data_IF_688490951482
#
_entry.id   IF_688490951482
#
_cell.length_a   1.000
_cell.length_b   1.000
_cell.length_c   1.000
_cell.angle_alpha   90.00
_cell.angle_beta   90.00
_cell.angle_gamma   90.00
#
_symmetry.space_group_name_H-M   'P 1'
#
loop_
_entity.id
_entity.type
_entity.pdbx_description
1 polymer ?
#
# COMPACT_ATOMS: atom_id res chain seq x y z
N UNK A 1 -18.02 16.61 -16.14
CA UNK A 1 -16.37 16.26 -16.11
C UNK A 1 -15.85 16.19 -17.64
N UNK A 2 -15.38 16.84 -18.37
CA UNK A 2 -14.67 16.70 -19.73
C UNK A 2 -13.63 15.66 -19.43
N UNK A 3 -13.49 14.91 -19.41
CA UNK A 3 -12.20 14.10 -19.30
C UNK A 3 -11.18 14.69 -20.51
N UNK A 4 -9.66 14.83 -20.30
CA UNK A 4 -8.76 15.19 -21.07
C UNK A 4 -7.53 14.16 -20.87
N UNK A 5 -6.85 13.50 -21.80
CA UNK A 5 -5.96 13.54 -21.77
C UNK A 5 -4.96 14.14 -20.87
N UNK A 6 -3.97 13.32 -19.89
CA UNK A 6 -2.96 13.46 -18.73
C UNK A 6 -1.93 14.48 -19.60
N UNK A 7 -1.64 15.86 -19.51
CA UNK A 7 -0.88 17.17 -19.97
C UNK A 7 0.29 16.71 -19.50
N UNK A 8 1.65 17.13 -20.22
CA UNK A 8 3.15 16.83 -19.92
C UNK A 8 2.94 17.93 -19.04
N UNK A 9 4.09 17.55 -18.06
CA UNK A 9 4.56 18.59 -17.11
C UNK A 9 3.17 18.82 -15.64
N UNK A 10 2.20 18.25 -15.78
CA UNK A 10 0.97 18.21 -14.75
C UNK A 10 1.27 18.48 -13.08
N UNK A 11 2.80 17.85 -12.85
CA UNK A 11 3.34 18.60 -11.63
C UNK A 11 3.98 20.16 -11.27
N UNK A 12 4.05 20.52 -12.49
CA UNK A 12 4.44 22.34 -12.66
C UNK A 12 3.15 22.98 -12.60
N UNK A 13 1.81 22.32 -12.76
CA UNK A 13 0.14 23.21 -12.38
C UNK A 13 0.52 23.18 -10.64
N UNK A 14 0.80 21.77 -10.39
CA UNK A 14 0.43 21.50 -8.48
C UNK A 14 1.00 20.67 -8.39
N UNK A 15 2.35 20.04 -7.45
CA UNK A 15 2.78 19.00 -7.18
C UNK A 15 2.30 17.44 -6.82
N UNK A 16 1.16 17.41 -6.36
CA UNK A 16 0.34 16.58 -5.83
C UNK A 16 0.02 15.73 -6.78
N UNK A 17 -0.67 16.39 -7.94
CA UNK A 17 -0.85 15.80 -9.76
C UNK A 17 0.57 15.49 -10.18
N UNK A 18 1.28 15.09 -9.59
CA UNK A 18 2.50 15.05 -10.32
C UNK A 18 2.48 13.42 -9.83
N UNK A 19 2.42 13.37 -8.54
CA UNK A 19 2.55 11.77 -7.77
C UNK A 19 2.43 10.88 -8.32
N UNK A 20 3.38 9.79 -9.21
CA UNK A 20 3.43 8.46 -9.65
C UNK A 20 2.55 7.61 -8.81
N UNK A 21 1.18 7.31 -8.91
CA UNK A 21 0.67 6.30 -8.43
C UNK A 21 -0.24 6.15 -9.62
N UNK A 22 0.07 4.25 -9.31
CA UNK A 22 -1.24 3.56 -9.85
C UNK A 22 -2.32 3.09 -9.69
N UNK A 23 -2.60 3.32 -8.30
CA UNK A 23 -3.70 3.58 -7.60
C UNK A 23 -4.77 4.17 -7.76
N UNK A 24 -3.98 5.59 -7.72
CA UNK A 24 -5.22 6.42 -8.52
C UNK A 24 -5.38 6.96 -10.11
N UNK A 25 -4.62 5.93 -10.42
CA UNK A 25 -4.74 5.92 -12.23
C UNK A 25 -6.19 4.44 -12.43
N UNK A 26 -5.95 3.70 -11.41
CA UNK A 26 -6.75 2.43 -11.31
C UNK A 26 -8.25 3.38 -11.23
N UNK A 27 -8.41 3.95 -10.07
CA UNK A 27 -9.39 4.74 -9.16
C UNK A 27 -10.04 5.95 -10.11
N UNK A 28 -9.45 6.57 -11.31
CA UNK A 28 -9.76 7.00 -12.21
C UNK A 28 -10.62 6.44 -13.18
N UNK A 29 -10.43 5.00 -13.45
CA UNK A 29 -11.26 4.45 -14.46
C UNK A 29 -12.14 3.66 -14.35
N UNK A 30 -12.06 2.95 -12.41
CA UNK A 30 -12.86 2.70 -12.16
C UNK A 30 -14.37 3.42 -11.90
N UNK A 31 -14.11 4.75 -11.38
CA UNK A 31 -14.82 5.46 -11.19
C UNK A 31 -15.56 6.32 -12.18
N UNK A 32 -16.51 5.75 -12.76
CA UNK A 32 -17.13 6.27 -13.86
C UNK A 32 -18.30 7.04 -13.59
N UNK A 33 -18.73 8.31 -13.91
CA UNK A 33 -18.92 9.52 -13.83
C UNK A 33 -20.39 9.29 -14.41
N UNK A 34 -20.66 8.26 -15.68
CA UNK A 34 -21.82 7.95 -16.34
C UNK A 34 -23.15 7.22 -14.79
N UNK A 35 -22.50 6.87 -14.20
CA UNK A 35 -24.08 5.62 -12.88
C UNK A 35 -24.71 7.05 -11.95
N UNK A 36 -23.81 8.07 -11.57
CA UNK A 36 -24.07 8.87 -10.39
C UNK A 36 -23.53 10.48 -10.94
N UNK A 37 -24.29 11.11 -11.23
CA UNK A 37 -24.54 12.81 -12.05
C UNK A 37 -23.50 13.43 -11.32
N UNK A 38 -23.26 13.40 -9.79
CA UNK A 38 -22.72 14.79 -8.96
C UNK A 38 -22.02 14.06 -7.64
N UNK A 39 -21.40 12.72 -7.37
CA UNK A 39 -20.11 12.82 -6.28
C UNK A 39 -19.57 11.27 -7.05
N UNK A 40 -18.18 11.47 -6.56
CA UNK A 40 -17.16 10.30 -6.79
C UNK A 40 -17.67 9.46 -6.06
N UNK A 41 -18.01 8.41 -5.99
CA UNK A 41 -17.67 6.92 -5.04
C UNK A 41 -16.40 6.12 -5.53
N UNK A 42 -15.56 6.85 -4.54
CA UNK A 42 -14.50 6.26 -4.66
C UNK A 42 -14.49 5.06 -4.06
N UNK A 43 -15.26 3.75 -4.75
CA UNK A 43 -15.30 2.16 -4.83
C UNK A 43 -13.65 1.52 -4.99
N UNK A 44 -12.86 2.02 -5.21
CA UNK A 44 -11.43 1.16 -5.74
C UNK A 44 -11.01 0.76 -3.98
N UNK A 45 -10.88 1.19 -3.85
CA UNK A 45 -10.70 0.68 -1.93
C UNK A 45 -11.61 -0.74 -1.41
N UNK A 46 -12.91 -0.30 -1.52
CA UNK A 46 -13.77 -1.37 -1.16
C UNK A 46 -13.64 -2.98 -2.15
N UNK A 47 -13.35 -2.56 -3.16
CA UNK A 47 -13.09 -4.20 -4.16
C UNK A 47 -11.93 -4.46 -3.59
N UNK A 48 -10.76 -3.97 -3.40
CA UNK A 48 -9.66 -4.89 -2.73
C UNK A 48 -9.85 -5.60 -1.57
N UNK A 49 -10.73 -4.73 -0.70
CA UNK A 49 -10.54 -4.86 0.81
C UNK A 49 -12.30 -5.84 1.06
N UNK A 50 -12.85 -5.71 -0.05
CA UNK A 50 -13.73 -7.07 -0.22
C UNK A 50 -13.11 -8.71 -1.38
N UNK A 51 -12.22 -8.65 -1.75
CA UNK A 51 -11.36 -9.75 -1.67
C UNK A 51 -10.70 -10.38 -0.58
N UNK A 52 -9.90 -9.34 -0.22
CA UNK A 52 -8.85 -9.81 0.67
C UNK A 52 -9.98 -10.26 2.07
N UNK A 53 -10.80 -9.77 2.00
CA UNK A 53 -12.00 -10.23 3.59
C UNK A 53 -12.94 -11.41 3.33
N UNK A 54 -12.96 -11.52 1.84
CA UNK A 54 -13.01 -12.63 1.02
C UNK A 54 -12.21 -14.09 1.30
N UNK A 55 -11.16 -13.91 1.53
CA UNK A 55 -9.57 -14.29 1.38
C UNK A 55 -9.74 -14.83 2.76
N UNK A 56 -10.23 -14.39 3.87
CA UNK A 56 -10.23 -14.38 5.14
C UNK A 56 -11.57 -15.27 5.55
N UNK A 57 -12.19 -14.72 5.23
CA UNK A 57 -13.49 -15.62 5.23
C UNK A 57 -13.35 -17.36 4.92
N UNK A 58 -13.30 -17.57 3.54
CA UNK A 58 -12.99 -18.85 2.79
C UNK A 58 -11.46 -19.92 3.24
N UNK A 59 -10.53 -19.03 3.97
CA UNK A 59 -9.59 -19.95 4.95
C UNK A 59 -10.10 -20.06 6.16
N UNK A 60 -11.09 -19.38 6.97
CA UNK A 60 -11.76 -19.58 8.15
C UNK A 60 -12.41 -20.65 7.98
N UNK A 61 -13.61 -20.65 7.38
CA UNK A 61 -14.37 -21.41 6.68
C UNK A 61 -13.71 -23.11 6.35
N UNK A 62 -13.18 -23.21 5.31
CA UNK A 62 -12.30 -23.99 5.06
C UNK A 62 -11.59 -25.06 6.23
N UNK A 63 -10.96 -24.27 7.10
CA UNK A 63 -9.67 -24.96 8.34
C UNK A 63 -10.73 -25.21 10.00
N UNK A 64 -11.97 -24.72 9.60
CA UNK A 64 -12.77 -25.15 10.45
C UNK A 64 -13.17 -26.79 10.26
N UNK A 65 -13.14 -26.75 9.11
CA UNK A 65 -13.54 -28.59 8.44
C UNK A 65 -12.06 -29.40 8.91
N UNK A 66 -10.91 -28.72 8.05
CA UNK A 66 -9.94 -29.93 8.49
C UNK A 66 -9.35 -29.45 9.40
N UNK A 67 -9.64 -29.20 11.03
CA UNK A 67 -8.91 -29.09 12.02
C UNK A 67 -7.30 -28.86 11.83
N UNK A 68 -6.91 -27.98 11.02
CA UNK A 68 -5.35 -28.13 11.24
C UNK A 68 -5.06 -26.86 10.22
N UNK A 69 -4.63 -25.59 11.36
CA UNK A 69 -3.59 -24.66 11.14
C UNK A 69 -2.80 -24.68 10.35
N UNK A 70 -2.27 -24.22 9.41
CA UNK A 70 -0.43 -23.70 8.86
C UNK A 70 -0.14 -22.37 9.37
N UNK A 71 0.91 -22.00 9.00
CA UNK A 71 1.60 -20.26 10.08
C UNK A 71 0.90 -19.36 9.11
N UNK A 72 0.62 -20.24 7.78
CA UNK A 72 0.20 -18.82 6.74
C UNK A 72 -1.29 -18.75 7.13
N UNK A 73 -2.07 -19.13 8.15
CA UNK A 73 -3.34 -19.20 8.22
C UNK A 73 -3.41 -18.53 9.49
N UNK A 74 -2.53 -18.82 10.25
CA UNK A 74 -2.75 -17.95 11.57
C UNK A 74 -2.09 -16.17 11.13
N UNK A 75 -1.39 -15.96 10.11
CA UNK A 75 -1.13 -14.87 10.02
C UNK A 75 -2.57 -14.25 8.97
N UNK A 76 -2.89 -14.63 7.92
CA UNK A 76 -3.70 -14.37 7.31
C UNK A 76 -5.11 -13.90 8.66
N UNK A 77 -5.87 -15.01 9.30
CA UNK A 77 -7.04 -14.71 10.40
C UNK A 77 -6.26 -13.78 11.01
N UNK A 78 -5.19 -13.26 11.65
CA UNK A 78 -4.87 -12.35 12.65
C UNK A 78 -5.29 -10.53 11.88
N UNK A 79 -4.05 -10.80 10.45
CA UNK A 79 -4.30 -10.02 9.63
C UNK A 79 -5.83 -8.83 9.23
N UNK A 80 -7.03 -10.35 8.90
CA UNK A 80 -8.65 -9.59 8.99
C UNK A 80 -8.78 -9.16 9.89
N UNK A 81 -8.09 -9.00 11.45
CA UNK A 81 -8.71 -8.28 12.78
C UNK A 81 -7.84 -6.50 12.46
N UNK A 82 -6.83 -6.50 12.07
CA UNK A 82 -6.42 -5.38 11.43
C UNK A 82 -6.82 -4.46 10.20
N UNK A 83 -7.50 -5.46 9.13
CA UNK A 83 -8.78 -4.86 7.87
C UNK A 83 -9.78 -5.41 8.67
N UNK A 84 -10.60 -5.72 9.57
CA UNK A 84 -11.49 -5.42 10.05
C UNK A 84 -11.16 -3.40 10.57
N UNK A 85 -10.66 -3.54 11.81
CA UNK A 85 -10.70 -2.45 12.73
C UNK A 85 -10.34 -0.86 11.18
N UNK A 86 -9.45 -1.55 10.09
CA UNK A 86 -9.18 -0.11 9.21
C UNK A 86 -10.59 -0.28 8.38
N UNK A 87 -11.16 -1.13 7.91
CA UNK A 87 -12.38 -1.31 6.88
C UNK A 87 -13.32 0.06 7.01
N UNK A 88 -13.88 0.27 8.24
CA UNK A 88 -15.04 2.10 7.78
C UNK A 88 -14.49 3.22 7.91
N UNK A 89 -13.47 3.45 7.72
CA UNK A 89 -12.90 4.63 7.29
C UNK A 89 -12.24 5.01 6.18
N UNK A 90 -11.76 3.64 5.71
CA UNK A 90 -10.95 2.75 4.22
C UNK A 90 -11.61 2.49 2.88
N UNK A 91 -13.06 2.08 3.26
CA UNK A 91 -13.32 1.67 2.05
C UNK A 91 -13.84 2.87 0.56
N UNK A 92 -14.05 3.73 1.39
CA UNK A 92 -14.61 4.81 0.23
C UNK A 92 -13.69 6.27 0.17
N UNK A 93 -12.40 5.89 0.63
CA UNK A 93 -11.16 6.81 0.67
C UNK A 93 -10.69 6.89 -0.68
N UNK A 94 -9.90 7.61 -1.63
CA UNK A 94 -9.05 7.38 -2.55
C UNK A 94 -7.45 7.46 -1.56
N UNK A 95 -7.14 6.74 -0.65
CA UNK A 95 -5.45 7.13 0.42
C UNK A 95 -5.12 5.16 -0.63
N UNK A 96 -4.19 5.62 -0.58
CA UNK A 96 -3.23 4.60 -1.13
C UNK A 96 -2.41 3.86 -0.26
N UNK A 97 -2.74 4.61 1.28
CA UNK A 97 -2.38 3.64 2.45
C UNK A 97 -2.89 2.51 2.70
N UNK A 98 -4.37 2.63 2.10
CA UNK A 98 -5.09 0.91 2.37
C UNK A 98 -4.22 0.03 1.43
N UNK A 99 -4.61 0.05 0.09
CA UNK A 99 -3.95 -0.98 -1.14
C UNK A 99 -2.73 -1.16 -0.28
N UNK A 100 -1.51 -0.41 -0.18
CA UNK A 100 -0.60 -1.10 0.09
C UNK A 100 -0.50 -1.89 1.40
N UNK A 101 -1.02 -1.73 2.62
CA UNK A 101 -1.68 -2.24 3.84
C UNK A 101 -2.01 -3.64 3.82
N UNK A 102 -2.74 -3.84 2.41
CA UNK A 102 -3.18 -5.25 2.36
C UNK A 102 -2.73 -5.75 1.04
N UNK A 103 -1.92 -5.34 0.17
CA UNK A 103 -1.22 -5.88 -0.70
C UNK A 103 0.31 -6.46 -0.13
N UNK A 104 0.55 -5.73 0.94
CA UNK A 104 1.82 -5.98 2.27
C UNK A 104 1.44 -7.33 2.99
N UNK A 105 0.16 -7.55 3.56
CA UNK A 105 -0.04 -8.79 4.48
C UNK A 105 -0.46 -9.64 3.43
N UNK A 106 -1.16 -9.47 1.73
CA UNK A 106 -1.40 -10.47 1.39
C UNK A 106 0.43 -10.96 0.71
N UNK A 107 1.69 -10.51 0.53
CA UNK A 107 2.56 -10.64 0.09
C UNK A 107 3.64 -11.20 0.78
N UNK A 108 3.22 -11.05 2.19
CA UNK A 108 3.70 -12.03 3.32
C UNK A 108 3.25 -12.93 3.33
N UNK A 109 1.80 -12.90 3.72
CA UNK A 109 1.07 -14.65 3.46
C UNK A 109 1.92 -15.35 2.53
N UNK A 110 1.98 -14.95 1.13
CA UNK A 110 2.25 -15.71 0.20
C UNK A 110 4.49 -16.19 0.25
N UNK A 111 4.65 -15.09 0.48
CA UNK A 111 6.14 -15.49 1.10
C UNK A 111 5.85 -16.20 2.69
N UNK A 112 5.22 -16.48 3.55
CA UNK A 112 5.57 -17.74 4.60
C UNK A 112 4.82 -18.94 3.18
N UNK A 113 3.55 -18.60 2.73
CA UNK A 113 3.37 -20.04 1.99
C UNK A 113 3.77 -20.26 0.77
N UNK A 114 5.20 -19.70 0.31
CA UNK A 114 6.09 -20.34 -0.38
C UNK A 114 7.05 -20.87 0.58
N UNK A 115 7.13 -20.61 1.63
CA UNK A 115 8.45 -21.62 2.10
C UNK A 115 7.97 -22.46 3.40
N UNK A 116 6.74 -22.53 3.49
CA UNK A 116 5.49 -23.68 3.87
C UNK A 116 5.07 -24.91 2.84
N UNK A 117 4.13 -24.31 1.59
CA UNK A 117 4.42 -25.41 1.00
C UNK A 117 5.34 -25.40 -0.72
N UNK A 118 5.78 -26.42 -0.76
CA UNK A 118 7.05 -26.80 -1.70
C UNK A 118 5.88 -27.00 -2.97
N UNK A 119 4.95 -27.57 -3.00
CA UNK A 119 4.28 -27.68 -3.93
C UNK A 119 4.25 -26.70 -4.87
N UNK A 120 4.22 -25.76 -6.36
CA UNK A 120 3.65 -24.50 -6.63
C UNK A 120 4.37 -23.75 -6.18
N UNK A 121 5.61 -24.30 -5.99
CA UNK A 121 6.62 -22.77 -5.38
C UNK A 121 6.74 -21.75 -6.08
N UNK A 122 7.07 -22.03 -7.78
CA UNK A 122 6.79 -20.91 -8.75
C UNK A 122 6.03 -20.20 -8.83
N UNK A 123 4.63 -20.43 -8.51
CA UNK A 123 3.43 -19.60 -8.63
C UNK A 123 3.63 -18.65 -7.41
N UNK A 124 3.90 -19.17 -6.34
CA UNK A 124 3.72 -18.20 -5.28
C UNK A 124 4.94 -17.27 -5.74
N UNK A 125 6.03 -17.39 -5.68
CA UNK A 125 7.26 -16.71 -6.26
C UNK A 125 6.88 -15.61 -7.13
N UNK A 126 6.32 -15.93 -8.06
CA UNK A 126 5.67 -15.06 -9.25
C UNK A 126 5.06 -14.66 -8.76
N UNK A 127 3.23 -14.53 -7.86
CA UNK A 127 2.40 -14.11 -7.64
C UNK A 127 2.87 -12.85 -6.73
N UNK A 128 3.98 -13.62 -5.68
CA UNK A 128 4.64 -12.90 -4.80
C UNK A 128 5.38 -11.17 -5.49
N UNK A 129 6.04 -12.05 -6.48
CA UNK A 129 6.81 -10.26 -7.39
C UNK A 129 6.08 -9.48 -7.79
N UNK A 130 5.02 -9.79 -8.75
CA UNK A 130 3.98 -9.06 -9.34
C UNK A 130 3.23 -8.06 -8.36
N UNK A 131 2.79 -8.90 -7.07
CA UNK A 131 2.12 -7.63 -6.25
C UNK A 131 3.11 -6.80 -5.43
N UNK A 132 4.57 -7.27 -5.30
CA UNK A 132 5.18 -6.23 -4.55
C UNK A 132 5.43 -5.44 -5.92
N UNK A 133 5.95 -5.67 -7.24
CA UNK A 133 5.86 -4.62 -7.91
C UNK A 133 5.06 -3.69 -7.95
N UNK A 134 3.49 -4.06 -8.13
CA UNK A 134 2.55 -3.26 -7.77
C UNK A 134 2.63 -2.76 -6.34
N UNK A 135 2.46 -2.82 -5.41
CA UNK A 135 2.98 -2.33 -4.46
C UNK A 135 3.51 -0.65 -4.32
N UNK A 136 4.54 -1.50 -5.05
CA UNK A 136 5.79 -0.24 -5.54
C UNK A 136 5.41 0.87 -6.32
N UNK A 137 4.47 0.57 -7.30
CA UNK A 137 3.60 1.66 -8.47
C UNK A 137 2.99 1.95 -7.46
N UNK A 138 1.97 1.61 -6.36
CA UNK A 138 1.55 2.58 -5.54
C UNK A 138 1.98 3.48 -4.61
N UNK A 139 3.07 3.06 -4.32
CA UNK A 139 4.02 3.66 -3.29
C UNK A 139 5.01 3.21 -3.09
N UNK A 140 6.06 4.06 -3.01
CA UNK A 140 7.75 3.79 -2.96
C UNK A 140 8.03 3.00 -1.71
N UNK A 141 6.96 3.82 -0.55
CA UNK A 141 7.19 3.24 0.60
C UNK A 141 7.17 1.52 0.60
N UNK A 142 6.59 0.94 -0.32
CA UNK A 142 6.73 -0.37 -0.57
C UNK A 142 7.67 -1.68 -1.03
N UNK A 143 8.97 -0.54 -1.36
CA UNK A 143 9.92 -0.97 -2.08
C UNK A 143 10.87 -2.30 -0.98
N UNK A 144 11.26 -2.31 0.27
CA UNK A 144 11.40 -3.97 1.08
C UNK A 144 10.98 -4.47 0.49
N UNK A 145 9.65 -4.48 -0.07
CA UNK A 145 8.61 -6.02 -0.16
C UNK A 145 9.62 -6.40 -1.84
N UNK A 146 8.80 -5.40 -2.48
CA UNK A 146 10.25 -6.17 -3.57
C UNK A 146 11.51 -6.80 -3.62
N UNK A 147 12.66 -6.08 -2.73
CA UNK A 147 13.47 -6.27 -2.38
C UNK A 147 13.66 -7.77 -1.98
N UNK A 148 13.03 -8.10 -0.61
CA UNK A 148 12.27 -8.89 0.07
C UNK A 148 11.90 -10.31 -0.90
N UNK A 149 11.31 -9.99 -1.80
CA UNK A 149 10.51 -11.06 -2.54
C UNK A 149 11.71 -11.69 -4.09
N UNK A 150 12.66 -10.65 -4.56
CA UNK A 150 13.59 -10.72 -5.25
C UNK A 150 14.22 -11.51 -4.41
N UNK A 151 14.73 -11.33 -3.24
CA UNK A 151 15.76 -12.04 -2.44
C UNK A 151 15.06 -13.62 -2.25
N UNK A 152 13.86 -13.77 -2.02
CA UNK A 152 13.55 -15.12 -1.70
C UNK A 152 13.64 -15.61 -2.60
N UNK A 153 12.72 -15.20 -3.89
CA UNK A 153 13.11 -15.67 -5.27
C UNK A 153 14.40 -16.22 -5.90
N UNK A 154 15.89 -15.42 -6.00
CA UNK A 154 16.71 -15.68 -5.96
C UNK A 154 17.56 -17.04 -4.76
N UNK A 155 17.05 -16.86 -3.50
CA UNK A 155 17.16 -17.92 -2.57
C UNK A 155 16.86 -19.47 -2.82
N UNK A 156 15.33 -19.51 -3.54
CA UNK A 156 14.98 -20.68 -4.24
C UNK A 156 15.40 -21.06 -5.21
N UNK A 157 15.84 -19.93 -6.05
CA UNK A 157 16.52 -20.36 -7.36
C UNK A 157 18.28 -21.38 -7.14
N UNK A 158 18.51 -20.55 -6.13
CA UNK A 158 20.26 -21.57 -5.60
C UNK A 158 19.50 -22.59 -4.71
N UNK A 159 18.81 -22.31 -4.15
CA UNK A 159 18.56 -23.99 -3.69
C UNK A 159 17.67 -25.12 -4.02
N UNK A 160 17.31 -24.80 -4.91
CA UNK A 160 16.69 -25.35 -5.93
C UNK A 160 17.86 -26.32 -6.75
N UNK A 161 18.75 -25.67 -7.58
CA UNK A 161 19.76 -25.50 -8.01
C UNK A 161 20.95 -26.84 -7.04
N UNK A 162 20.91 -26.72 -5.93
CA UNK A 162 21.26 -27.38 -5.10
C UNK A 162 20.68 -29.09 -5.06
N UNK A 163 19.58 -28.99 -4.94
CA UNK A 163 19.11 -30.23 -4.88
C UNK A 163 18.49 -30.49 -6.32
N UNK A 164 18.49 -29.94 -7.28
CA UNK A 164 18.78 -30.15 -9.12
C UNK A 164 19.94 -31.43 -9.37
N UNK A 165 21.05 -30.74 -8.71
CA UNK A 165 21.99 -31.44 -8.86
C UNK A 165 22.26 -32.81 -8.34
N UNK A 166 21.15 -33.27 -7.51
CA UNK A 166 20.89 -34.57 -6.74
C UNK A 166 19.80 -35.00 -6.72
N UNK A 167 19.17 -34.93 -7.96
CA UNK A 167 18.05 -35.46 -8.05
C UNK A 167 17.34 -35.39 -9.53
N UNK A 168 17.45 -36.87 -10.45
CA UNK A 168 17.01 -37.41 -11.54
C UNK A 168 15.88 -36.11 -12.64
N UNK A 169 17.03 -35.55 -13.71
CA UNK A 169 16.34 -34.43 -14.22
C UNK A 169 14.98 -35.22 -14.83
N UNK A 170 14.08 -33.89 -13.92
CA UNK A 170 12.71 -33.65 -14.26
C UNK A 170 12.71 -32.50 -15.20
N UNK A 171 12.48 -32.57 -16.61
CA UNK A 171 12.42 -32.07 -17.79
C UNK A 171 11.95 -31.07 -17.28
N UNK A 172 12.46 -29.74 -17.02
CA UNK A 172 11.68 -28.20 -16.83
C UNK A 172 10.83 -28.25 -18.36
N UNK A 173 9.39 -28.71 -18.10
CA UNK A 173 8.36 -28.84 -19.08
C UNK A 173 8.53 -27.34 -19.95
N UNK A 174 8.39 -27.40 -21.17
CA UNK A 174 8.20 -26.57 -22.12
C UNK A 174 7.48 -25.42 -22.14
N UNK A 175 6.20 -26.38 -21.66
CA UNK A 175 4.98 -25.61 -21.11
C UNK A 175 4.81 -24.47 -19.96
N UNK A 176 5.75 -25.01 -19.38
CA UNK A 176 5.94 -23.76 -17.85
C UNK A 176 6.84 -22.95 -17.90
N UNK A 177 8.27 -22.92 -19.11
CA UNK A 177 8.60 -21.97 -19.62
C UNK A 177 8.10 -20.96 -20.33
N UNK A 178 6.96 -21.69 -21.08
CA UNK A 178 6.15 -20.48 -22.03
C UNK A 178 5.11 -19.76 -21.30
N UNK A 179 4.85 -20.49 -20.00
CA UNK A 179 4.43 -19.66 -19.41
C UNK A 179 4.75 -18.17 -18.55
N UNK A 180 6.05 -18.72 -17.73
CA UNK A 180 7.17 -17.78 -17.15
C UNK A 180 7.28 -16.65 -18.43
N UNK A 181 7.56 -16.97 -19.54
CA UNK A 181 7.63 -15.89 -20.73
C UNK A 181 6.18 -14.68 -20.34
N UNK A 182 5.21 -15.55 -20.60
CA UNK A 182 3.73 -14.37 -20.49
C UNK A 182 4.05 -13.47 -18.99
N UNK A 183 4.41 -14.07 -17.86
CA UNK A 183 4.09 -13.49 -16.92
C UNK A 183 5.47 -12.52 -16.53
N UNK A 184 6.58 -12.68 -17.15
CA UNK A 184 7.41 -11.83 -17.00
C UNK A 184 7.49 -10.53 -17.95
N UNK A 185 6.61 -10.55 -19.42
CA UNK A 185 6.08 -9.60 -19.90
C UNK A 185 5.25 -8.81 -19.22
N UNK A 186 4.28 -9.23 -18.35
CA UNK A 186 3.41 -8.96 -17.42
C UNK A 186 4.35 -7.65 -16.41
N UNK A 187 4.69 -8.40 -15.39
CA UNK A 187 5.99 -7.50 -15.20
C UNK A 187 6.22 -6.00 -15.63
N UNK A 188 7.19 -6.38 -16.69
CA UNK A 188 7.64 -5.57 -17.65
C UNK A 188 6.63 -4.09 -18.34
N UNK A 189 5.24 -4.84 -18.25
CA UNK A 189 4.41 -3.81 -18.86
C UNK A 189 3.86 -2.70 -17.94
N UNK A 190 3.69 -3.56 -16.92
CA UNK A 190 3.20 -2.60 -15.72
C UNK A 190 4.74 -1.87 -14.81
N UNK A 191 5.77 -2.27 -15.11
CA UNK A 191 6.95 -1.29 -14.61
C UNK A 191 7.57 0.06 -15.58
N UNK A 192 7.05 -0.39 -16.92
CA UNK A 192 6.90 0.46 -17.96
C UNK A 192 6.24 1.78 -17.96
N UNK A 193 4.68 1.52 -18.00
CA UNK A 193 3.44 2.02 -18.10
C UNK A 193 4.14 2.58 -16.93
N UNK A 194 4.29 2.56 -15.49
CA UNK A 194 4.37 3.16 -14.89
C UNK A 194 5.66 4.43 -14.96
N UNK A 195 6.91 3.90 -15.40
CA UNK A 195 7.69 4.85 -15.51
C UNK A 195 7.75 5.98 -16.23
N UNK A 196 6.70 5.20 -17.63
CA UNK A 196 6.37 6.56 -18.93
C UNK A 196 5.47 7.75 -17.97
N UNK A 197 4.34 7.30 -17.41
CA UNK A 197 3.85 8.02 -16.43
C UNK A 197 4.63 9.17 -15.71
N UNK A 198 5.63 9.03 -14.95
CA UNK A 198 6.13 9.39 -14.31
C UNK A 198 6.57 10.41 -14.91
N UNK A 199 7.38 10.09 -15.85
CA UNK A 199 8.27 10.98 -16.86
C UNK A 199 7.66 12.20 -17.67
N UNK A 200 5.96 11.58 -18.03
CA UNK A 200 4.87 13.04 -18.06
C UNK A 200 4.50 13.35 -17.59
N UNK A 201 4.38 13.39 -16.54
CA UNK A 201 3.73 13.63 -15.27
C UNK A 201 4.57 15.03 -14.88
N UNK A 202 5.99 14.84 -14.69
CA UNK A 202 7.33 15.43 -13.88
C UNK A 202 8.08 15.62 -14.57
N UNK A 203 8.60 14.74 -15.91
CA UNK A 203 9.71 15.00 -16.16
C UNK A 203 10.96 14.06 -14.75
N UNK A 204 10.29 12.80 -13.88
CA UNK A 204 10.96 12.41 -13.00
C UNK A 204 10.25 11.07 -12.87
N UNK A 205 10.76 9.98 -13.08
CA UNK A 205 10.06 8.56 -13.02
C UNK A 205 9.49 8.27 -11.43
N UNK A 206 9.84 8.45 -10.14
CA UNK A 206 9.27 8.61 -9.06
C UNK A 206 8.89 9.54 -8.56
N UNK A 207 8.69 10.24 -8.90
CA UNK A 207 8.02 11.95 -8.59
C UNK A 207 7.45 11.69 -7.19
N UNK A 208 7.27 12.30 -6.20
CA UNK A 208 7.88 13.11 -5.47
C UNK A 208 9.80 12.77 -5.13
N UNK A 209 9.80 11.46 -5.54
CA UNK A 209 11.25 11.20 -5.32
C UNK A 209 12.10 11.85 -6.24
N UNK A 210 13.60 12.14 -6.37
CA UNK A 210 14.58 12.75 -7.57
C UNK A 210 14.68 11.32 -8.15
N UNK A 211 14.43 9.99 -7.96
CA UNK A 211 14.96 9.00 -8.67
C UNK A 211 14.32 8.71 -10.38
N UNK A 212 15.48 8.64 -11.26
CA UNK A 212 14.80 8.84 -12.50
C UNK A 212 14.83 10.43 -13.08
N UNK A 213 15.02 11.12 -12.28
CA UNK A 213 15.31 12.79 -12.99
C UNK A 213 15.57 13.05 -14.48
N UNK A 214 15.22 13.48 -15.14
CA UNK A 214 15.59 14.12 -16.74
C UNK A 214 15.33 15.22 -16.51
N UNK A 215 16.72 15.72 -16.83
CA UNK A 215 16.92 17.63 -16.36
C UNK A 215 16.75 18.38 -18.27
N UNK A 216 16.63 17.33 -19.10
CA UNK A 216 16.54 17.89 -20.82
C UNK A 216 15.25 18.10 -21.03
N UNK A 217 14.23 17.51 -20.06
CA UNK A 217 12.79 17.67 -20.95
C UNK A 217 12.35 19.02 -20.52
N UNK A 218 11.83 19.76 -21.18
CA UNK A 218 11.08 21.20 -21.01
C UNK A 218 10.34 21.12 -20.35
N UNK A 219 9.58 20.02 -19.75
CA UNK A 219 8.30 19.85 -18.85
C UNK A 219 8.77 19.13 -17.22
N UNK A 220 10.18 19.27 -16.88
CA UNK A 220 10.48 18.62 -15.92
C UNK A 220 10.30 19.34 -14.87
N UNK A 221 10.11 19.48 -13.55
CA UNK A 221 9.76 19.86 -12.53
C UNK A 221 11.14 20.62 -12.02
N UNK A 222 11.30 21.68 -11.97
CA UNK A 222 12.38 21.95 -11.15
C UNK A 222 13.29 21.63 -10.00
N UNK A 223 14.54 21.46 -9.78
CA UNK A 223 15.11 20.44 -9.07
C UNK A 223 14.98 20.95 -7.56
N UNK A 224 14.61 22.47 -7.64
CA UNK A 224 14.07 23.13 -6.15
C UNK A 224 13.04 22.90 -5.74
N UNK A 225 11.58 22.61 -6.78
CA UNK A 225 10.38 22.16 -6.63
C UNK A 225 10.14 20.68 -6.26
N UNK A 226 11.06 19.95 -6.81
CA UNK A 226 11.59 18.73 -6.44
C UNK A 226 12.00 18.09 -5.26
N UNK A 227 12.99 18.88 -4.90
CA UNK A 227 13.32 18.78 -3.10
C UNK A 227 12.71 18.95 -2.55
N UNK A 228 12.02 20.18 -2.78
CA UNK A 228 10.92 20.95 -1.60
C UNK A 228 9.68 20.25 -1.48
N UNK A 229 9.29 19.58 -2.25
CA UNK A 229 7.84 18.70 -2.11
C UNK A 229 8.59 17.28 -1.07
N UNK A 230 9.89 17.04 -1.70
CA UNK A 230 10.41 15.33 -0.92
C UNK A 230 10.51 16.18 0.75
N UNK A 231 11.08 17.06 1.27
CA UNK A 231 11.53 17.55 2.31
C UNK A 231 10.18 17.87 2.95
N UNK A 232 9.68 18.73 2.36
CA UNK A 232 7.92 18.84 2.92
C UNK A 232 7.48 17.35 3.75
N UNK A 233 7.22 16.31 2.63
CA UNK A 233 6.74 14.65 2.71
C UNK A 233 7.56 14.20 3.53
N UNK A 234 8.74 14.38 4.14
CA UNK A 234 9.80 14.10 5.33
C UNK A 234 9.74 14.82 6.38
N UNK A 235 9.42 15.98 6.63
CA UNK A 235 9.44 17.19 7.82
C UNK A 235 8.09 16.74 7.92
N UNK A 236 6.96 16.39 7.65
CA UNK A 236 5.15 16.27 8.18
C UNK A 236 5.30 15.10 8.75
N UNK A 237 6.04 14.04 8.26
CA UNK A 237 6.20 12.11 8.84
C UNK A 237 6.68 12.41 9.65
N UNK A 238 7.62 13.26 10.58
CA UNK A 238 8.64 13.73 11.45
C UNK A 238 7.77 14.15 12.66
N UNK A 239 7.16 15.77 12.04
CA UNK A 239 6.62 16.41 12.77
C UNK A 239 6.17 17.32 11.66
N UNK A 240 4.26 17.14 12.00
CA UNK A 240 3.60 17.97 11.08
C UNK A 240 3.87 19.61 11.47
N UNK A 241 3.25 20.40 10.31
CA UNK A 241 3.41 21.69 10.60
C UNK A 241 4.49 22.87 11.04
N UNK A 242 5.64 21.54 10.96
CA UNK A 242 7.04 22.44 11.26
C UNK A 242 7.74 22.08 9.72
N UNK A 243 8.33 23.49 9.49
CA UNK A 243 9.31 23.82 8.45
C UNK A 243 10.22 22.71 8.04
N UNK A 244 10.73 21.80 7.13
CA UNK A 244 11.72 21.43 6.79
C UNK A 244 13.45 21.49 7.28
N UNK A 245 13.46 23.10 6.94
CA UNK A 245 14.77 23.28 7.50
C UNK A 245 15.07 23.00 9.07
N UNK A 246 13.58 23.07 10.00
CA UNK A 246 13.90 22.77 11.29
C UNK A 246 13.71 21.38 11.48
N UNK A 247 13.53 20.46 10.68
CA UNK A 247 12.59 18.99 11.13
C UNK A 247 14.03 18.30 10.57
N UNK A 248 14.52 18.55 9.64
CA UNK A 248 15.68 17.53 8.91
C UNK A 248 16.82 17.92 9.12
N UNK A 249 17.33 18.92 9.75
CA UNK A 249 18.85 19.35 10.32
C UNK A 249 18.88 18.55 11.58
N UNK A 250 18.22 18.01 12.35
CA UNK A 250 18.73 17.38 13.86
C UNK A 250 17.19 16.02 14.12
N UNK A 251 17.45 15.49 15.15
CA UNK A 251 16.75 14.42 16.11
C UNK A 251 15.84 15.27 16.65
N UNK A 252 15.75 16.64 17.19
CA UNK A 252 15.17 17.00 18.27
C UNK A 252 13.27 16.66 18.34
N UNK A 253 13.00 16.46 16.79
CA UNK A 253 11.49 15.73 16.49
C UNK A 253 11.41 14.25 17.26
N UNK A 254 12.81 13.72 17.35
CA UNK A 254 12.55 12.14 17.89
C UNK A 254 11.64 11.56 19.20
N UNK A 255 12.07 12.26 19.86
CA UNK A 255 11.46 12.36 21.36
C UNK A 255 10.08 12.27 21.11
N UNK A 256 9.61 13.31 20.75
CA UNK A 256 8.23 14.21 20.59
C UNK A 256 7.55 13.11 19.63
N UNK A 257 8.13 12.39 18.54
CA UNK A 257 7.60 11.44 17.84
C UNK A 257 7.19 10.15 17.99
N UNK A 258 8.29 9.86 19.22
CA UNK A 258 8.27 8.41 19.76
C UNK A 258 6.88 8.53 20.58
N UNK A 259 7.10 9.65 21.98
CA UNK A 259 5.63 9.83 22.09
C UNK A 259 4.51 9.40 22.05
N UNK A 260 4.48 10.54 20.57
CA UNK A 260 2.97 9.98 20.20
C UNK A 260 2.56 8.80 19.62
N UNK A 261 3.54 8.42 18.99
CA UNK A 261 3.68 6.55 18.16
C UNK A 261 3.15 5.40 19.43
N UNK A 262 3.70 6.10 20.26
CA UNK A 262 3.61 4.91 21.12
C UNK A 262 2.23 4.92 21.49
N UNK A 263 2.17 6.00 22.02
CA UNK A 263 0.12 6.62 22.64
C UNK A 263 -0.36 6.61 21.61
N UNK A 264 -0.43 6.46 19.97
CA UNK A 264 -1.36 6.35 19.09
C UNK A 264 -1.59 5.10 18.66
N UNK A 265 -0.32 3.88 19.04
CA UNK A 265 -0.36 3.09 18.10
C UNK A 265 0.38 1.89 19.19
N UNK A 266 -0.65 2.07 20.59
CA UNK A 266 -0.83 1.25 21.57
C UNK A 266 -1.15 -0.32 21.08
N UNK A 267 -1.81 -0.58 20.24
CA UNK A 267 -2.04 -1.46 19.72
C UNK A 267 -1.08 -2.39 19.37
N UNK A 268 -0.30 -1.35 18.65
CA UNK A 268 1.32 -2.68 17.94
C UNK A 268 2.11 -3.00 18.83
N UNK A 269 2.20 -2.66 19.85
CA UNK A 269 2.86 -2.83 21.77
C UNK A 269 2.36 -3.86 22.61
N UNK A 270 0.95 -3.77 22.36
CA UNK A 270 0.07 -4.80 22.56
C UNK A 270 0.30 -6.34 22.18
N UNK A 271 -0.09 -5.87 20.74
CA UNK A 271 0.11 -7.35 19.52
C UNK A 271 2.05 -7.74 20.20
N UNK A 272 2.44 -7.11 19.97
CA UNK A 272 4.04 -7.63 20.11
C UNK A 272 4.74 -8.25 21.56
N UNK A 273 4.37 -7.82 22.32
CA UNK A 273 4.07 -8.32 23.85
C UNK A 273 3.34 -9.66 24.06
N UNK A 274 2.17 -10.00 23.78
CA UNK A 274 1.66 -10.70 23.51
C UNK A 274 2.04 -11.73 22.95
N UNK A 275 2.82 -11.82 21.50
CA UNK A 275 3.25 -12.86 20.57
C UNK A 275 4.67 -13.49 21.25
N UNK A 276 5.50 -12.29 21.94
CA UNK A 276 6.35 -12.58 22.83
C UNK A 276 6.15 -13.67 23.61
N UNK A 277 5.56 -13.56 24.67
CA UNK A 277 4.69 -14.29 25.87
C UNK A 277 3.88 -15.36 24.97
N UNK A 278 3.27 -15.64 24.31
CA UNK A 278 3.30 -16.79 23.80
C UNK A 278 3.74 -17.79 22.82
N UNK A 279 5.37 -17.42 22.80
CA UNK A 279 6.74 -17.63 22.12
C UNK A 279 7.33 -18.46 23.33
N UNK A 280 7.72 -17.57 23.95
CA UNK A 280 7.93 -17.97 25.49
C UNK A 280 7.27 -19.08 26.15
N UNK A 281 5.82 -19.23 26.16
CA UNK A 281 5.45 -20.50 26.75
C UNK A 281 5.20 -21.51 25.96
N UNK A 282 5.58 -21.31 24.36
CA UNK A 282 5.64 -22.55 23.82
C UNK A 282 7.19 -22.97 23.79
N UNK A 283 8.27 -22.34 24.04
CA UNK A 283 9.55 -23.01 23.98
C UNK A 283 9.66 -23.43 25.90
N UNK A 284 9.00 -23.12 26.43
CA UNK A 284 8.63 -23.76 27.62
C UNK A 284 8.31 -25.28 27.95
N UNK A 285 7.38 -25.58 26.94
CA UNK A 285 7.01 -26.91 26.62
C UNK A 285 7.94 -27.78 25.70
N UNK A 286 8.21 -29.07 26.75
CA UNK A 286 9.22 -30.39 25.96
C UNK A 286 9.38 -30.29 24.82
N UNK A 287 8.25 -30.55 24.12
CA UNK A 287 8.01 -30.95 22.91
C UNK A 287 8.01 -29.78 21.79
N UNK A 288 8.40 -28.65 22.10
CA UNK A 288 8.89 -27.39 20.98
C UNK A 288 9.99 -28.02 20.35
N UNK A 289 11.09 -28.65 20.94
CA UNK A 289 12.65 -28.87 20.65
C UNK A 289 12.46 -30.16 19.65
N UNK A 290 11.77 -30.89 19.96
CA UNK A 290 11.00 -32.06 18.92
C UNK A 290 10.52 -32.32 17.82
N UNK A 291 10.35 -30.86 17.59
CA UNK A 291 10.03 -30.39 15.87
C UNK A 291 10.97 -29.75 14.59
N UNK A 292 11.14 -30.32 14.11
CA UNK A 292 11.85 -29.91 12.88
C UNK A 292 11.31 -29.34 11.88
N UNK A 293 10.59 -27.96 12.35
CA UNK A 293 10.38 -26.45 11.68
C UNK A 293 11.13 -26.36 10.61
N UNK A 294 11.16 -25.80 9.32
CA UNK A 294 11.31 -24.90 8.35
C UNK A 294 11.86 -23.84 9.23
N UNK A 295 13.33 -23.24 9.82
CA UNK A 295 13.23 -22.10 10.08
C UNK A 295 12.85 -20.55 8.93
N UNK A 296 13.01 -21.18 8.06
CA UNK A 296 13.46 -19.60 6.98
C UNK A 296 11.59 -19.62 6.57
N UNK A 297 10.92 -20.14 7.35
CA UNK A 297 9.37 -19.72 6.86
C UNK A 297 9.04 -18.54 8.09
N UNK A 298 9.55 -18.63 9.52
CA UNK A 298 9.33 -17.45 10.01
C UNK A 298 10.50 -16.00 9.65
N UNK A 299 11.57 -16.43 9.81
CA UNK A 299 12.90 -15.35 9.83
C UNK A 299 12.60 -14.64 8.58
N UNK A 300 12.48 -15.44 7.13
CA UNK A 300 12.49 -14.57 5.56
C UNK A 300 11.39 -13.58 5.79
N UNK A 301 10.10 -13.38 5.82
CA UNK A 301 8.98 -12.77 6.14
C UNK A 301 9.46 -11.69 7.34
N UNK A 302 9.99 -12.07 8.51
CA UNK A 302 10.07 -11.34 9.24
C UNK A 302 11.50 -10.06 9.41
N UNK A 303 12.15 -10.53 8.47
CA UNK A 303 12.92 -9.94 8.28
C UNK A 303 12.99 -8.93 6.95
N UNK A 304 12.27 -9.53 6.29
CA UNK A 304 11.68 -8.44 4.78
C UNK A 304 10.50 -7.27 6.02
N UNK A 305 10.14 -7.93 6.84
CA UNK A 305 9.29 -7.05 7.66
C UNK A 305 9.74 -5.65 8.25
N UNK A 306 10.86 -6.47 8.91
CA UNK A 306 12.09 -5.19 10.05
C UNK A 306 12.75 -4.01 9.09
N UNK A 307 13.37 -4.70 7.55
CA UNK A 307 14.05 -4.10 6.58
C UNK A 307 12.77 -2.76 5.91
N UNK A 308 11.57 -3.41 6.21
CA UNK A 308 10.57 -2.42 5.51
C UNK A 308 10.40 -1.47 6.79
N UNK A 309 10.19 -2.05 7.93
CA UNK A 309 10.29 -0.99 9.25
C UNK A 309 11.36 0.02 9.36
N UNK A 310 12.29 0.13 8.98
CA UNK A 310 13.49 0.65 8.84
C UNK A 310 14.02 1.27 7.26
N UNK A 311 13.55 0.98 6.56
CA UNK A 311 13.20 1.90 5.14
C UNK A 311 12.22 2.84 5.74
N UNK A 312 10.90 2.71 6.25
CA UNK A 312 9.95 3.42 6.49
C UNK A 312 10.54 4.53 7.78
N UNK A 313 10.64 4.47 8.77
CA UNK A 313 11.10 5.01 10.00
C UNK A 313 12.60 5.70 9.09
N UNK A 314 13.56 5.67 8.74
CA UNK A 314 14.43 6.29 7.61
C UNK A 314 14.05 7.50 6.73
N UNK A 315 12.84 6.98 5.74
CA UNK A 315 12.45 7.59 4.90
C UNK A 315 11.43 8.92 5.70
N UNK A 316 10.13 8.59 6.07
CA UNK A 316 8.64 9.24 6.19
C UNK A 316 8.38 8.45 7.31
N UNK A 317 8.45 8.47 8.67
CA UNK A 317 8.17 7.81 9.66
C UNK A 317 6.43 8.46 10.04
N UNK A 318 6.04 8.36 9.18
CA UNK A 318 4.51 8.45 9.38
C UNK A 318 3.65 7.46 9.30
N UNK A 319 3.10 7.07 10.43
CA UNK A 319 2.45 5.35 10.80
C UNK A 319 1.76 5.04 9.53
N UNK A 320 0.95 5.48 9.09
CA UNK A 320 0.33 5.36 7.81
C UNK A 320 0.77 5.28 6.79
N UNK A 321 2.46 5.81 5.96
CA UNK A 321 3.34 5.05 5.07
C UNK A 321 3.55 3.55 5.62
N UNK A 322 3.67 2.98 6.67
CA UNK A 322 4.86 2.04 7.48
C UNK A 322 3.43 0.93 8.09
N UNK A 323 2.08 1.01 8.31
CA UNK A 323 1.49 0.07 8.46
C UNK A 323 1.62 -1.39 8.21
N UNK A 324 1.52 -1.61 6.17
CA UNK A 324 1.97 -2.72 6.29
C UNK A 324 2.83 -3.84 6.81
N UNK A 325 4.01 -3.18 6.96
CA UNK A 325 5.27 -3.55 7.53
C UNK A 325 5.26 -3.60 9.26
N UNK A 326 4.70 -2.37 10.02
CA UNK A 326 4.56 -2.42 11.21
C UNK A 326 3.36 -3.89 11.86
N UNK A 327 2.45 -3.72 11.03
CA UNK A 327 1.55 -4.56 11.56
C UNK A 327 2.06 -6.20 11.29
N UNK A 328 2.75 -6.32 9.81
CA UNK A 328 2.85 -7.46 9.58
C UNK A 328 4.31 -8.21 10.84
N UNK A 329 5.04 -7.09 10.71
CA UNK A 329 6.11 -7.62 11.92
C UNK A 329 5.31 -8.80 13.56
N UNK A 330 4.37 -7.80 13.91
CA UNK A 330 4.03 -7.89 15.43
C UNK A 330 3.41 -8.75 14.62
N UNK A 331 2.27 -9.71 14.20
CA UNK A 331 1.66 -10.16 14.05
C UNK A 331 1.71 -11.53 13.19
N UNK A 332 3.16 -11.78 12.80
CA UNK A 332 4.33 -12.56 12.33
C UNK A 332 4.53 -13.47 13.96
N UNK A 333 4.80 -12.51 14.85
CA UNK A 333 5.78 -13.20 15.83
C UNK A 333 4.00 -13.48 16.62
N UNK A 334 3.14 -13.14 16.72
CA UNK A 334 1.73 -13.61 17.12
C UNK A 334 1.50 -15.14 16.67
N UNK A 335 1.29 -14.77 15.17
CA UNK A 335 1.30 -15.76 14.71
C UNK A 335 2.19 -17.47 14.34
N UNK A 336 3.24 -17.13 14.82
CA UNK A 336 4.57 -18.17 15.04
C UNK A 336 4.33 -18.35 16.28
N UNK A 337 4.05 -17.99 17.39
CA UNK A 337 3.73 -18.44 18.66
C UNK A 337 2.49 -19.48 18.37
N UNK A 338 1.14 -18.71 18.16
CA UNK A 338 -0.19 -19.52 18.25
C UNK A 338 0.60 -20.81 16.87
N UNK A 339 1.44 -20.64 16.17
CA UNK A 339 1.65 -22.11 14.93
C UNK A 339 2.43 -22.85 15.82
N UNK A 340 3.35 -22.68 16.90
CA UNK A 340 4.00 -23.55 17.45
C UNK A 340 3.88 -24.27 18.37
N UNK A 341 3.07 -23.09 19.48
CA UNK A 341 1.84 -24.01 20.50
C UNK A 341 1.24 -24.99 20.33
N UNK A 342 0.50 -24.86 19.38
CA UNK A 342 -0.50 -26.04 18.46
C UNK A 342 -1.36 -26.17 19.52
N UNK A 343 -2.48 -25.54 20.43
CA UNK A 343 -2.93 -26.82 21.41
C UNK A 343 -4.51 -27.21 20.71
N UNK A 344 -3.98 -28.67 20.75
CA UNK A 344 -4.45 -29.79 20.43
C UNK A 344 -6.14 -29.68 21.04
N UNK A 345 -6.32 -29.67 22.28
CA UNK A 345 -7.31 -29.59 23.12
C UNK A 345 -8.25 -28.12 22.85
N UNK A 346 -7.75 -27.34 22.49
CA UNK A 346 -7.94 -25.68 22.92
C UNK A 346 -8.35 -25.35 20.65
N UNK A 347 -8.44 -26.18 19.80
CA UNK A 347 -8.63 -25.67 18.69
C UNK A 347 -9.89 -25.23 18.89
N UNK A 348 -11.30 -25.80 19.37
CA UNK A 348 -12.56 -25.72 19.66
C UNK A 348 -12.40 -24.00 20.00
N UNK A 349 -11.61 -23.43 20.74
CA UNK A 349 -11.61 -22.13 21.62
C UNK A 349 -11.19 -21.72 20.99
N UNK A 350 -10.35 -21.94 19.74
CA UNK A 350 -9.60 -20.72 19.41
C UNK A 350 -10.30 -20.73 18.06
N UNK A 351 -11.45 -21.79 17.61
CA UNK A 351 -12.44 -20.95 16.65
C UNK A 351 -13.96 -20.32 17.35
N UNK A 352 -14.40 -20.93 18.45
CA UNK A 352 -14.53 -19.70 19.00
C UNK A 352 -14.71 -18.47 19.06
N UNK A 353 -13.32 -18.13 19.94
CA UNK A 353 -12.74 -17.02 20.10
C UNK A 353 -12.44 -16.05 18.52
N UNK A 354 -12.19 -16.89 17.66
CA UNK A 354 -11.95 -16.29 16.52
C UNK A 354 -13.54 -15.82 16.03
N UNK A 355 -13.89 -16.75 15.73
CA UNK A 355 -15.78 -16.42 15.42
C UNK A 355 -17.05 -15.78 16.23
N UNK A 356 -16.28 -15.24 17.82
CA UNK A 356 -16.82 -14.20 18.39
C UNK A 356 -15.94 -12.80 18.29
N UNK A 357 -14.86 -12.85 18.19
CA UNK A 357 -14.49 -11.91 17.10
C UNK A 357 -14.89 -11.03 16.15
N UNK A 358 -15.00 -11.85 15.19
CA UNK A 358 -15.51 -11.54 14.27
C UNK A 358 -17.05 -10.77 14.31
N UNK A 359 -17.22 -12.01 14.60
CA UNK A 359 -18.95 -11.35 14.93
C UNK A 359 -19.13 -10.32 15.54
N UNK A 360 -18.45 -10.28 16.96
CA UNK A 360 -18.43 -8.80 17.78
C UNK A 360 -18.50 -7.65 17.35
N UNK A 361 -17.32 -7.70 16.40
CA UNK A 361 -16.91 -6.87 15.21
C UNK A 361 -17.25 -6.49 13.99
N UNK A 362 -18.32 -7.43 13.43
CA UNK A 362 -19.64 -7.34 12.49
C UNK A 362 -20.61 -6.67 13.05
N UNK A 363 -20.72 -6.91 14.37
CA UNK A 363 -22.11 -6.01 15.20
C UNK A 363 -21.70 -4.78 15.51
N UNK A 364 -20.45 -4.64 16.16
CA UNK A 364 -19.91 -3.36 16.49
C UNK A 364 -20.07 -1.87 15.18
N UNK A 365 -19.76 -2.54 14.31
CA UNK A 365 -19.35 -1.92 12.60
C UNK A 365 -20.34 -1.96 11.86
N UNK A 366 -21.47 -2.64 12.21
CA UNK A 366 -22.88 -3.03 11.40
C UNK A 366 -24.13 -2.11 11.78
N UNK A 367 -24.13 -2.08 13.05
CA UNK A 367 -25.14 -2.07 14.18
C UNK A 367 -25.43 -0.50 13.92
N UNK A 368 -24.46 0.43 13.49
CA UNK A 368 -23.90 1.95 13.24
C UNK A 368 -25.03 2.24 12.06
N UNK A 369 -24.55 1.39 11.19
CA UNK A 369 -24.90 1.72 9.57
C UNK A 369 -26.82 1.35 9.96
N UNK A 370 -27.23 0.00 10.18
CA UNK A 370 -28.24 -0.40 10.48
C UNK A 370 -29.36 0.93 11.63
N UNK A 371 -28.27 1.43 12.03
CA UNK A 371 -29.43 2.70 13.18
C UNK A 371 -29.73 3.48 12.59
N UNK A 372 -28.57 3.83 11.18
CA UNK A 372 -28.93 5.37 10.86
C UNK A 372 -28.76 4.92 9.12
N UNK A 373 -29.29 3.95 8.77
CA UNK A 373 -30.00 3.43 7.20
C UNK A 373 -30.34 4.70 6.65
N UNK A 374 -31.73 4.80 7.27
CA UNK A 374 -32.58 6.07 6.56
C UNK A 374 -32.30 7.36 6.38
N UNK A 375 -31.13 7.53 7.32
CA UNK A 375 -30.37 8.94 7.18
C UNK A 375 -29.13 8.96 6.04
N UNK A 376 -28.82 8.14 5.79
CA UNK A 376 -27.64 7.96 4.72
C UNK A 376 -28.34 7.66 3.58
N UNK A 377 -29.14 6.81 3.21
CA UNK A 377 -29.61 6.58 1.75
C UNK A 377 -30.68 7.51 1.26
N UNK A 378 -30.93 8.15 2.23
CA UNK A 378 -32.05 9.32 1.58
C UNK A 378 -31.59 10.72 1.53
N UNK A 379 -30.97 11.26 2.08
CA UNK A 379 -30.69 12.46 2.52
C UNK A 379 -29.42 13.09 2.23
N UNK A 380 -28.01 12.56 2.27
CA UNK A 380 -27.02 12.86 2.25
C UNK A 380 -25.67 12.20 1.01
N UNK A 381 -26.04 12.30 -0.20
CA UNK A 381 -25.02 12.18 -1.00
C UNK A 381 -24.22 13.53 -0.84
N UNK A 382 -22.93 13.17 -0.19
CA UNK A 382 -22.00 14.48 -0.28
C UNK A 382 -21.61 15.13 -1.68
N UNK A 383 -22.46 16.31 -1.62
CA UNK A 383 -22.31 17.18 -2.89
C UNK A 383 -20.70 17.93 -2.59
N UNK A 384 -20.10 18.02 -3.69
CA UNK A 384 -18.76 18.31 -3.87
C UNK A 384 -18.42 20.03 -3.58
N UNK A 385 -18.06 20.46 -2.21
CA UNK A 385 -18.43 22.00 -2.22
C UNK A 385 -18.70 22.99 -3.18
N UNK A 386 -19.10 24.05 -3.27
CA UNK A 386 -19.13 25.02 -4.49
C UNK A 386 -17.85 26.29 -3.49
N UNK A 387 -16.86 26.71 -4.24
CA UNK A 387 -15.91 27.40 -3.56
C UNK A 387 -16.47 29.01 -4.61
N UNK A 388 -15.56 29.99 -3.43
CA UNK A 388 -15.10 31.20 -4.75
C UNK A 388 -13.99 30.95 -5.41
N UNK A 389 -13.84 31.27 -6.54
CA UNK A 389 -12.96 31.10 -7.55
C UNK A 389 -12.69 32.66 -8.01
N UNK A 390 -11.05 32.79 -7.61
CA UNK A 390 -10.50 33.99 -8.25
C UNK A 390 -9.47 33.69 -9.58
N UNK A 391 -10.08 34.18 -10.50
CA UNK A 391 -9.52 34.09 -11.98
C UNK A 391 -7.78 34.83 -11.98
N UNK A 392 -6.91 34.30 -11.79
CA UNK A 392 -5.08 34.67 -11.96
C UNK A 392 -4.90 34.69 -13.11
N UNK A 393 -3.84 35.67 -13.81
CA UNK A 393 -3.78 35.55 -15.07
C UNK A 393 -1.78 35.71 -15.08
N UNK A 394 -1.02 34.20 -16.16
CA UNK A 394 0.12 34.16 -16.22
C UNK A 394 0.54 35.23 -16.95
N UNK A 395 2.24 35.25 -16.43
CA UNK A 395 3.19 36.19 -17.48
C UNK A 395 2.29 36.19 -19.39
N UNK A 396 1.76 35.08 -20.08
CA UNK A 396 1.39 34.80 -21.08
C UNK A 396 0.48 35.39 -21.38
N UNK A 397 -0.69 36.15 -20.34
CA UNK A 397 -1.63 36.38 -20.56
C UNK A 397 -3.01 34.90 -20.07
N UNK A 398 -2.18 33.55 -19.39
CA UNK A 398 -3.31 32.89 -19.50
C UNK A 398 -3.72 32.98 -17.96
N UNK A 399 -5.01 32.66 -18.33
CA UNK A 399 -6.17 32.29 -17.39
C UNK A 399 -5.75 30.92 -16.68
N UNK A 400 -5.69 30.98 -15.25
CA UNK A 400 -5.95 30.10 -13.93
C UNK A 400 -6.65 30.12 -13.18
N UNK A 401 -7.55 29.07 -12.60
CA UNK A 401 -8.69 29.34 -11.96
C UNK A 401 -8.32 29.03 -10.42
N UNK A 402 -8.45 29.85 -9.00
CA UNK A 402 -7.80 29.69 -7.70
C UNK A 402 -8.48 29.99 -6.81
N UNK A 403 -9.16 28.70 -6.19
CA UNK A 403 -9.83 28.82 -4.68
C UNK A 403 -9.40 30.23 -3.95
N UNK A 404 -10.23 31.59 -3.72
CA UNK A 404 -10.36 32.21 -2.97
C UNK A 404 -9.87 32.03 -1.40
N UNK A 405 -9.92 30.54 -1.10
CA UNK A 405 -9.73 30.14 0.44
C UNK A 405 -9.39 28.69 0.48
N UNK A 406 -8.21 28.88 1.08
CA UNK A 406 -7.64 27.54 1.98
C UNK A 406 -7.04 26.54 0.69
N UNK A 407 -6.53 25.64 0.39
CA UNK A 407 -5.69 24.97 -0.60
C UNK A 407 -6.75 23.98 -1.19
N UNK A 408 -7.81 23.69 -1.48
CA UNK A 408 -8.87 23.06 -2.06
C UNK A 408 -9.50 23.41 -3.51
N UNK A 409 -9.05 22.75 -4.57
CA UNK A 409 -9.93 23.35 -5.62
C UNK A 409 -11.07 22.71 -6.24
N UNK A 410 -11.55 21.34 -5.44
CA UNK A 410 -12.78 21.20 -5.38
C UNK A 410 -13.28 20.58 -7.08
N UNK A 411 -14.10 20.84 -7.65
CA UNK A 411 -14.31 20.25 -9.27
C UNK A 411 -14.85 22.09 -9.82
N UNK A 412 -13.74 23.10 -9.08
CA UNK A 412 -13.88 24.11 -10.15
C UNK A 412 -13.02 23.78 -11.16
N UNK A 413 -13.50 24.95 -12.82
CA UNK A 413 -13.26 24.92 -14.09
C UNK A 413 -11.23 24.20 -14.29
N UNK A 414 -10.92 23.60 -15.07
CA UNK A 414 -9.41 23.68 -15.32
C UNK A 414 -9.00 24.69 -16.18
N UNK A 415 -7.64 24.88 -16.06
CA UNK A 415 -6.08 24.62 -15.40
C UNK A 415 -6.62 25.61 -13.97
N UNK A 416 -6.75 24.82 -12.85
CA UNK A 416 -7.06 24.96 -11.23
C UNK A 416 -5.58 24.80 -10.69
N UNK A 417 -5.01 25.35 -9.52
CA UNK A 417 -4.19 25.14 -8.73
C UNK A 417 -4.44 26.38 -7.49
N UNK A 418 -4.14 25.68 -6.38
CA UNK A 418 -4.12 26.43 -4.95
C UNK A 418 -2.98 27.37 -4.87
N UNK A 419 -1.73 26.78 -5.97
CA UNK A 419 -0.20 27.29 -5.82
C UNK A 419 0.15 28.23 -7.01
N UNK A 420 -0.97 29.04 -7.36
CA UNK A 420 -0.35 29.69 -8.42
C UNK A 420 1.06 30.42 -8.73
N UNK A 421 1.23 30.70 -9.79
CA UNK A 421 2.68 31.22 -10.16
C UNK A 421 2.60 31.89 -11.32
N UNK A 422 2.33 32.94 -11.51
CA UNK A 422 2.53 33.94 -13.07
C UNK A 422 3.50 33.51 -13.68
N UNK A 423 4.84 32.88 -13.63
CA UNK A 423 5.89 32.28 -14.38
C UNK A 423 5.35 30.84 -14.78
N UNK A 424 4.37 30.40 -14.63
CA UNK A 424 3.59 29.15 -15.55
C UNK A 424 3.50 29.32 -16.65
N UNK A 425 3.58 28.76 -17.67
CA UNK A 425 3.05 28.51 -19.06
C UNK A 425 2.41 27.09 -19.57
N UNK A 426 2.25 28.03 -20.25
CA UNK A 426 0.99 26.69 -20.48
C UNK A 426 0.75 26.25 -22.29
N UNK A 427 1.07 25.29 -22.81
CA UNK A 427 0.70 25.27 -24.38
C UNK A 427 -0.33 24.42 -24.71
N UNK A 428 -1.14 24.81 -25.60
CA UNK A 428 -2.50 24.00 -26.14
C UNK A 428 -2.19 23.56 -27.35
N UNK A 429 -2.62 22.57 -27.46
CA UNK A 429 -2.90 21.50 -28.83
C UNK A 429 -3.65 22.13 -30.05
N UNK A 430 -4.01 21.40 -31.01
CA UNK A 430 -4.67 22.55 -32.19
C UNK A 430 -5.92 22.36 -31.90
N UNK A 431 -6.55 21.99 -31.08
CA UNK A 431 -7.94 21.77 -30.82
C UNK A 431 -8.25 22.39 -29.23
N UNK A 432 -7.47 23.29 -28.94
CA UNK A 432 -7.50 24.31 -27.90
C UNK A 432 -7.26 23.29 -26.27
N UNK A 433 -6.94 22.27 -26.26
CA UNK A 433 -6.72 21.55 -25.35
C UNK A 433 -5.41 21.65 -24.44
N UNK A 434 -5.22 21.52 -23.34
CA UNK A 434 -3.76 22.17 -22.67
C UNK A 434 -3.12 20.58 -22.73
N UNK A 435 -1.99 20.71 -23.56
CA UNK A 435 -1.07 19.92 -24.10
C UNK A 435 0.28 19.51 -22.87
N UNK A 436 0.28 20.76 -21.86
CA UNK A 436 1.85 21.16 -21.95
C UNK A 436 1.68 22.05 -20.48
N UNK A 437 2.82 21.73 -19.18
CA UNK A 437 2.64 22.42 -18.18
C UNK A 437 4.12 23.04 -17.90
N UNK A 438 4.79 24.13 -18.26
CA UNK A 438 6.67 24.29 -17.94
C UNK A 438 6.42 25.20 -17.34
N UNK A 439 7.91 26.17 -17.38
CA UNK A 439 8.79 27.05 -16.63
C UNK A 439 9.19 28.09 -17.87
#
# INVERSE_FOLDING_TARGET
MRESSAPLGLANLHGRLGYNSSWLTIAAIIETPLLLKESPLFITNAIVMFFYGSAGFFTFSGKIKEKKFLFSDYFLLFTIIVWLIKTPSAVSSLSTDIPVLVITFFVIYLLIRFFEKKENSYLYAFILLVFSLFAVTIKLSALPLLAGSISAFIYYLISARKNFIYSNLEKLNFKKFLYYKKLILAFFIILATWVARGIVLSGCIAYPSSVGYFKSLKWAVSPIILKNESDWIRSWARQPSVSPEKVLGNWDWFKHWLIQFIKNEKWLIFILIAGIIIIIIALVKKDFFKKNLNKNIFFIPLIVSFLGILFWFFTAPDPRFGYGFLFSFVLLILSYGFFIIRLPKHEAIFKFISILIILLFFVIKTAPLFINYKNIFINNWLEIPKIEVKEEKTKDGIKVNVPANGDQCWNIDLPATPYFNQDLKINFNKDGKIRMFYY
#
